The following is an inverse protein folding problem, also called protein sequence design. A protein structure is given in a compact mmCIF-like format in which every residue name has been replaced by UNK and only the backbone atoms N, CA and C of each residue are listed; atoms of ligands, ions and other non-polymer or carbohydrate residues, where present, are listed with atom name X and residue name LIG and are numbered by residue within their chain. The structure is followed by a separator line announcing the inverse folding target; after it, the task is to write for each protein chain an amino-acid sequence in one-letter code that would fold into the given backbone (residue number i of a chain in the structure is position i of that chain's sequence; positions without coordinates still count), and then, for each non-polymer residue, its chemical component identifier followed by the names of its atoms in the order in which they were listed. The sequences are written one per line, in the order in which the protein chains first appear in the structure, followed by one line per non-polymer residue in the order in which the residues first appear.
data_IF_263467865681
#
_entry.id   IF_263467865681
#
_cell.length_a   1.000
_cell.length_b   1.000
_cell.length_c   1.000
_cell.angle_alpha   90.00
_cell.angle_beta   90.00
_cell.angle_gamma   90.00
#
_symmetry.space_group_name_H-M   'P 1'
#
loop_
_entity.id
_entity.type
_entity.pdbx_description
1 polymer ?
#
# COMPACT_ATOMS: atom_id res chain seq x y z
N UNK A 1 -24.27 -14.02 -27.95
CA UNK A 1 -23.58 -13.01 -26.56
C UNK A 1 -22.32 -12.57 -26.38
N UNK A 2 -21.85 -11.76 -26.91
CA UNK A 2 -20.05 -12.06 -25.64
C UNK A 2 -20.26 -11.55 -24.90
N UNK A 3 -19.86 -12.40 -24.25
CA UNK A 3 -19.55 -12.54 -22.25
C UNK A 3 -18.61 -11.30 -21.93
N UNK A 4 -19.49 -10.22 -21.52
CA UNK A 4 -18.69 -8.91 -20.79
C UNK A 4 -17.78 -9.43 -20.41
N UNK A 5 -16.65 -9.68 -20.81
CA UNK A 5 -15.32 -10.43 -19.36
C UNK A 5 -14.97 -8.70 -18.78
N UNK A 6 -15.99 -8.27 -17.59
CA UNK A 6 -14.74 -7.50 -16.68
C UNK A 6 -13.69 -8.02 -16.22
N UNK A 7 -12.69 -6.96 -16.65
CA UNK A 7 -11.36 -7.30 -16.33
C UNK A 7 -11.26 -7.45 -14.51
N UNK A 8 -10.32 -8.48 -13.94
CA UNK A 8 -10.56 -9.07 -12.76
C UNK A 8 -9.46 -7.18 -12.13
N UNK A 9 -9.61 -6.85 -11.05
CA UNK A 9 -8.93 -6.37 -10.38
C UNK A 9 -8.35 -6.46 -9.24
N UNK A 10 -6.17 -6.44 -8.93
CA UNK A 10 -5.73 -6.91 -8.15
C UNK A 10 -6.21 -6.27 -6.77
N UNK A 11 -6.47 -5.88 -6.13
CA UNK A 11 -7.08 -4.85 -5.04
C UNK A 11 -5.90 -5.10 -4.03
N UNK A 12 -4.56 -5.91 -4.22
CA UNK A 12 -3.81 -5.54 -2.98
C UNK A 12 -2.21 -6.48 -4.06
N UNK A 13 -1.46 -6.03 -4.23
CA UNK A 13 -0.34 -6.37 -4.91
C UNK A 13 1.13 -5.17 -4.28
N UNK A 14 2.18 -5.92 -4.49
CA UNK A 14 3.24 -4.87 -4.25
C UNK A 14 4.11 -5.53 -5.25
N UNK A 15 4.47 -4.35 -6.27
CA UNK A 15 4.95 -4.37 -7.49
C UNK A 15 6.58 -4.13 -7.64
N UNK A 16 7.00 -3.21 -6.60
CA UNK A 16 8.25 -2.67 -6.42
C UNK A 16 9.42 -3.58 -6.82
N UNK A 17 9.37 -4.79 -6.67
CA UNK A 17 10.28 -6.04 -6.98
C UNK A 17 10.67 -6.13 -8.32
N UNK A 18 9.26 -6.21 -8.89
CA UNK A 18 9.38 -6.23 -10.63
C UNK A 18 9.81 -4.78 -11.23
N UNK A 19 9.24 -3.83 -10.37
CA UNK A 19 10.37 -2.60 -11.25
C UNK A 19 11.56 -2.81 -10.98
N UNK A 20 12.25 -3.30 -9.63
CA UNK A 20 13.71 -3.30 -9.56
C UNK A 20 14.44 -4.07 -10.02
N UNK A 21 14.04 -5.29 -10.45
CA UNK A 21 14.45 -5.95 -11.25
C UNK A 21 14.33 -6.14 -13.07
N UNK A 22 13.38 -5.10 -13.35
CA UNK A 22 12.92 -5.02 -14.82
C UNK A 22 12.11 -5.69 -15.30
N UNK A 23 11.28 -6.82 -14.65
CA UNK A 23 10.43 -7.48 -15.59
C UNK A 23 8.83 -7.22 -15.16
N UNK A 24 8.55 -5.41 -14.88
CA UNK A 24 7.05 -5.18 -14.46
C UNK A 24 6.41 -5.30 -15.80
N UNK A 25 7.09 -5.74 -16.76
CA UNK A 25 6.24 -5.05 -18.59
C UNK A 25 5.67 -6.46 -18.39
N UNK A 26 6.78 -8.01 -18.03
CA UNK A 26 6.23 -9.19 -18.73
C UNK A 26 5.06 -9.50 -16.95
N UNK A 27 5.31 -9.07 -15.99
CA UNK A 27 4.40 -9.84 -14.81
C UNK A 27 3.23 -8.87 -15.55
N UNK A 28 3.04 -7.66 -15.43
CA UNK A 28 1.53 -7.36 -16.07
C UNK A 28 1.13 -7.81 -17.42
N UNK A 29 1.74 -8.11 -18.37
CA UNK A 29 1.33 -8.91 -19.76
C UNK A 29 0.92 -10.39 -19.44
N UNK A 30 1.34 -10.83 -19.10
CA UNK A 30 0.92 -12.47 -18.00
C UNK A 30 -0.58 -12.20 -17.22
N UNK A 31 -0.08 -11.00 -16.40
CA UNK A 31 -1.65 -10.92 -15.79
C UNK A 31 -3.07 -10.52 -16.90
N UNK A 32 -2.79 -9.74 -17.08
CA UNK A 32 -3.65 -9.27 -18.72
C UNK A 32 -4.01 -10.68 -19.34
N UNK A 33 -3.42 -11.86 -20.03
CA UNK A 33 -3.57 -12.57 -20.49
C UNK A 33 -4.79 -13.73 -19.24
N UNK A 34 -4.34 -13.35 -18.09
CA UNK A 34 -4.70 -14.33 -16.80
C UNK A 34 -6.18 -13.40 -16.87
N UNK A 35 -6.70 -12.64 -17.07
CA UNK A 35 -7.91 -11.54 -17.36
C UNK A 35 -7.74 -10.52 -16.01
N UNK A 36 -6.39 -10.21 -15.63
CA UNK A 36 -6.40 -9.19 -14.48
C UNK A 36 -5.84 -8.29 -15.25
N UNK A 37 -6.89 -6.76 -15.20
CA UNK A 37 -6.57 -6.07 -15.96
C UNK A 37 -6.48 -4.48 -15.17
N UNK A 38 -6.29 -5.06 -14.06
CA UNK A 38 -6.41 -3.54 -13.13
C UNK A 38 -5.63 -3.81 -11.89
N UNK A 39 -4.73 -3.03 -10.97
CA UNK A 39 -3.55 -3.12 -10.03
C UNK A 39 -4.39 -2.32 -8.78
N UNK A 40 -4.49 -2.27 -7.75
CA UNK A 40 -3.88 -1.39 -6.57
C UNK A 40 -2.31 -1.82 -5.99
N UNK A 41 -1.41 -1.10 -5.98
CA UNK A 41 -0.43 -0.92 -5.42
C UNK A 41 -0.25 -0.37 -4.29
N UNK A 42 -0.03 -1.48 -3.16
CA UNK A 42 0.12 -0.88 -1.38
C UNK A 42 1.10 -0.38 -1.01
N UNK A 43 1.25 0.48 -0.75
CA UNK A 43 2.19 1.84 0.22
C UNK A 43 2.22 0.74 1.77
N UNK A 44 3.30 0.93 1.97
CA UNK A 44 3.97 0.34 3.30
C UNK A 44 4.77 1.19 3.92
N UNK A 45 5.65 2.40 3.67
CA UNK A 45 6.48 2.93 3.98
C UNK A 45 6.72 4.58 3.24
N UNK A 46 7.04 5.79 3.54
CA UNK A 46 7.44 6.36 2.59
C UNK A 46 8.01 6.73 1.72
N UNK A 47 8.75 5.65 1.48
CA UNK A 47 10.10 5.48 0.70
C UNK A 47 9.34 4.66 -0.71
N UNK A 48 7.94 3.36 -0.41
CA UNK A 48 7.46 3.35 -1.50
C UNK A 48 6.63 3.98 -2.33
N UNK A 49 5.60 5.14 -1.88
CA UNK A 49 4.64 5.63 -1.67
C UNK A 49 5.01 6.73 -3.30
N UNK A 50 6.55 7.15 -3.19
CA UNK A 50 6.56 7.95 -4.38
C UNK A 50 7.02 7.15 -5.99
N UNK A 51 7.12 6.07 -5.55
CA UNK A 51 7.52 4.54 -6.82
C UNK A 51 6.24 4.19 -7.39
N UNK A 52 5.17 4.02 -6.16
CA UNK A 52 4.00 3.92 -6.45
C UNK A 52 3.45 4.70 -7.50
N UNK A 53 3.22 6.00 -6.86
CA UNK A 53 2.66 7.14 -7.48
C UNK A 53 3.20 7.42 -8.87
N UNK A 54 4.55 7.31 -9.59
CA UNK A 54 5.05 6.96 -10.49
C UNK A 54 4.71 5.88 -11.30
N UNK A 55 4.00 4.69 -10.85
CA UNK A 55 3.33 3.81 -11.62
C UNK A 55 2.33 4.29 -11.62
N UNK A 56 1.41 4.70 -10.80
CA UNK A 56 0.11 5.15 -11.62
C UNK A 56 0.01 5.76 -12.69
N UNK A 57 1.16 6.94 -12.56
CA UNK A 57 1.61 8.04 -13.46
C UNK A 57 1.60 7.33 -14.98
N UNK A 58 2.57 6.45 -14.79
CA UNK A 58 3.02 5.99 -16.23
C UNK A 58 2.06 4.77 -17.05
N UNK A 59 0.89 3.90 -15.76
CA UNK A 59 0.40 3.10 -16.57
C UNK A 59 -1.02 3.25 -16.16
N UNK A 60 -1.69 4.90 -15.93
CA UNK A 60 -3.13 5.41 -15.98
C UNK A 60 -3.72 4.22 -16.42
N UNK A 61 -5.14 4.21 -15.27
CA UNK A 61 -6.16 3.27 -15.67
C UNK A 61 -5.80 1.85 -15.57
N UNK A 62 -4.86 1.66 -15.55
CA UNK A 62 -4.52 0.12 -15.61
C UNK A 62 -3.62 -0.04 -13.54
N UNK A 63 -2.84 0.74 -13.30
CA UNK A 63 -2.33 0.80 -11.88
C UNK A 63 -3.00 2.20 -10.91
N UNK A 64 -3.87 1.92 -9.42
CA UNK A 64 -3.59 2.58 -8.86
C UNK A 64 -3.14 2.51 -7.37
N UNK A 65 -2.68 3.48 -6.41
CA UNK A 65 -2.02 3.17 -5.81
C UNK A 65 -2.54 3.81 -3.75
N UNK A 66 -1.97 3.29 -2.83
CA UNK A 66 -2.51 3.61 -1.65
C UNK A 66 -0.78 4.11 -1.09
N UNK A 67 -1.14 4.73 -0.10
CA UNK A 67 -0.52 5.62 0.65
C UNK A 67 -0.55 5.10 2.29
N UNK A 68 -0.15 4.41 3.06
CA UNK A 68 0.27 4.13 4.50
C UNK A 68 1.12 3.65 4.88
N UNK A 69 1.17 3.95 6.27
CA UNK A 69 2.18 3.28 7.52
C UNK A 69 2.00 1.74 7.70
N UNK A 70 2.66 0.72 6.85
CA UNK A 70 2.25 -0.45 7.46
C UNK A 70 2.58 -0.47 8.94
N UNK A 71 1.89 -1.41 9.81
CA UNK A 71 2.40 -1.87 11.18
C UNK A 71 3.66 -2.33 11.08
N UNK A 72 4.57 -3.02 10.86
CA UNK A 72 5.87 -3.36 11.11
C UNK A 72 7.08 -2.00 10.63
N UNK A 73 6.42 -1.09 10.13
CA UNK A 73 7.24 0.01 9.79
C UNK A 73 6.81 1.42 10.40
N UNK A 74 6.08 0.74 11.45
CA UNK A 74 5.99 2.31 12.39
C UNK A 74 6.63 2.22 13.38
N UNK A 75 8.09 3.25 13.27
CA UNK A 75 8.85 3.41 14.46
C UNK A 75 8.83 4.91 15.01
N UNK A 76 9.81 5.13 15.74
CA UNK A 76 10.12 6.59 16.70
C UNK A 76 9.60 7.88 15.76
N UNK A 77 9.65 7.56 14.68
CA UNK A 77 9.31 8.83 13.23
C UNK A 77 8.37 8.63 12.47
N UNK A 78 7.10 7.75 13.11
CA UNK A 78 6.41 7.72 12.22
C UNK A 78 5.06 9.10 12.31
N UNK A 79 5.40 9.96 12.86
CA UNK A 79 4.68 11.18 12.25
C UNK A 79 5.21 11.91 10.99
N UNK A 80 6.18 11.78 10.49
CA UNK A 80 6.89 12.21 9.27
C UNK A 80 5.95 11.78 8.37
N UNK A 81 5.71 10.16 8.09
CA UNK A 81 4.62 9.64 7.47
C UNK A 81 3.74 10.13 7.42
N UNK A 82 3.01 10.46 8.64
CA UNK A 82 1.80 11.17 8.70
C UNK A 82 1.74 12.61 7.84
N UNK A 83 2.63 13.10 8.11
CA UNK A 83 3.12 14.51 7.85
C UNK A 83 2.81 14.87 6.15
N UNK A 84 3.61 13.57 5.73
CA UNK A 84 3.81 13.35 4.06
C UNK A 84 2.38 13.09 3.33
N UNK A 85 1.56 12.41 4.23
CA UNK A 85 0.17 12.14 3.70
C UNK A 85 -0.55 13.10 2.25
N UNK A 86 -0.73 14.58 3.11
CA UNK A 86 -1.13 15.44 2.64
C UNK A 86 -0.84 15.93 1.33
N UNK A 87 0.72 15.51 1.50
CA UNK A 87 1.17 16.01 -0.39
C UNK A 87 1.14 15.20 -1.29
N UNK A 88 0.46 13.67 -0.94
CA UNK A 88 0.40 12.88 -1.71
C UNK A 88 -1.05 12.95 -2.74
N UNK A 89 -2.26 13.19 -1.57
CA UNK A 89 -3.51 13.50 -1.94
C UNK A 89 -3.93 14.65 -2.47
N UNK A 90 -2.82 15.75 -2.47
CA UNK A 90 -2.86 17.00 -3.14
C UNK A 90 -2.47 16.91 -4.55
N UNK A 91 -1.70 15.83 -4.91
CA UNK A 91 -1.13 15.54 -6.30
C UNK A 91 -1.71 15.70 -7.32
N UNK A 92 -1.33 15.32 -8.34
CA UNK A 92 -1.80 15.27 -9.95
C UNK A 92 -2.66 13.79 -9.74
N UNK A 93 -1.80 13.00 -9.00
CA UNK A 93 -1.98 11.66 -9.34
C UNK A 93 -2.21 11.05 -7.73
N UNK A 94 -3.98 11.19 -7.64
CA UNK A 94 -3.76 11.18 -5.97
C UNK A 94 -3.73 9.55 -6.02
N UNK A 95 -3.85 8.87 -4.54
CA UNK A 95 -3.74 8.07 -4.24
C UNK A 95 -5.37 7.21 -4.16
N UNK A 96 -5.89 6.23 -4.29
CA UNK A 96 -7.22 5.76 -3.82
C UNK A 96 -7.63 5.10 -2.38
N UNK A 97 -6.75 5.32 -1.82
CA UNK A 97 -6.74 4.56 -0.49
C UNK A 97 -5.88 4.92 0.22
N UNK A 98 -6.03 5.06 1.45
CA UNK A 98 -4.67 5.05 2.68
C UNK A 98 -4.43 3.70 3.04
N UNK A 99 -3.53 3.27 3.14
CA UNK A 99 -3.48 1.93 3.45
C UNK A 99 -2.05 1.75 2.91
N UNK A 100 -1.05 0.40 3.25
CA UNK A 100 -1.82 -0.40 4.50
C UNK A 100 -1.52 0.04 5.84
N UNK A 101 -2.59 0.39 6.38
CA UNK A 101 -2.33 0.70 8.29
C UNK A 101 -2.98 -0.70 8.73
N UNK A 102 -2.80 -1.15 10.16
CA UNK A 102 -3.13 -1.80 11.06
C UNK A 102 -2.56 -1.88 12.37
N UNK A 103 -2.72 -3.69 12.68
CA UNK A 103 -1.85 -3.80 13.92
C UNK A 103 -1.27 -5.38 13.61
N UNK A 104 0.00 -5.49 13.64
CA UNK A 104 0.70 -6.38 13.94
C UNK A 104 1.42 -7.15 15.18
N UNK A 105 0.51 -8.05 15.61
CA UNK A 105 0.91 -8.33 16.60
C UNK A 105 2.46 -9.36 16.92
N UNK A 106 2.45 -10.24 15.66
CA UNK A 106 3.46 -11.33 15.63
C UNK A 106 4.86 -10.73 15.47
N UNK A 107 4.49 -9.49 14.36
CA UNK A 107 6.05 -9.40 14.50
C UNK A 107 6.52 -8.13 15.42
N UNK A 108 6.14 -8.18 16.55
CA UNK A 108 6.71 -7.03 17.66
C UNK A 108 7.93 -7.53 18.22
N UNK A 109 8.33 -6.58 18.90
CA UNK A 109 10.10 -6.99 19.76
C UNK A 109 9.79 -7.68 20.59
N UNK A 110 10.67 -8.20 21.19
CA UNK A 110 10.72 -9.09 22.48
C UNK A 110 10.50 -8.15 23.50
N UNK A 111 10.95 -7.22 23.51
CA UNK A 111 11.04 -5.91 24.80
C UNK A 111 9.99 -5.15 24.86
N UNK A 112 9.23 -5.94 25.74
CA UNK A 112 8.08 -5.35 26.72
C UNK A 112 8.01 -3.57 26.36
N UNK A 113 8.63 -2.62 26.72
CA UNK A 113 7.95 -1.58 26.68
C UNK A 113 7.92 -1.06 25.14
N UNK A 114 9.03 -1.67 24.41
CA UNK A 114 8.83 -0.65 23.20
C UNK A 114 7.66 -1.96 21.93
N UNK A 115 7.53 -2.92 22.77
CA UNK A 115 6.10 -3.93 21.98
C UNK A 115 5.16 -2.44 22.26
N UNK A 116 4.77 -2.19 23.70
CA UNK A 116 3.69 -1.31 24.12
C UNK A 116 3.64 0.09 23.17
N UNK A 117 4.91 0.63 23.29
CA UNK A 117 5.08 1.87 22.45
C UNK A 117 4.41 1.43 21.34
N UNK A 118 4.41 0.55 19.99
CA UNK A 118 4.53 0.04 19.00
C UNK A 118 3.11 -0.16 19.01
N UNK A 119 2.72 -0.99 19.82
CA UNK A 119 0.68 -0.88 19.77
C UNK A 119 0.40 0.30 19.85
N UNK A 120 0.51 1.22 20.82
CA UNK A 120 0.06 2.22 20.73
C UNK A 120 0.00 3.29 19.58
N UNK A 121 1.14 3.26 18.78
CA UNK A 121 1.72 4.23 17.67
C UNK A 121 0.73 3.56 16.75
N UNK A 122 0.18 2.04 16.34
CA UNK A 122 -0.21 1.29 15.56
C UNK A 122 -1.93 1.48 15.53
N UNK A 123 -2.04 1.57 17.00
CA UNK A 123 -3.43 1.85 17.10
C UNK A 123 -4.40 3.15 17.30
N UNK A 124 -2.81 4.08 17.16
CA UNK A 124 -3.69 5.75 16.90
C UNK A 124 -3.34 5.84 15.03
N UNK A 125 -2.60 4.84 14.52
CA UNK A 125 -2.63 5.23 13.25
C UNK A 125 -3.97 4.81 12.52
N UNK A 126 -4.55 3.64 13.47
CA UNK A 126 -5.73 2.95 13.12
C UNK A 126 -7.29 4.01 13.27
N UNK A 127 -7.17 4.49 13.97
CA UNK A 127 -8.26 5.55 14.75
C UNK A 127 -8.67 6.62 13.77
N UNK A 128 -7.44 7.46 12.84
CA UNK A 128 -7.64 8.70 12.48
C UNK A 128 -8.03 8.97 10.80
N UNK A 129 -8.83 7.66 10.81
CA UNK A 129 -9.88 7.89 9.44
C UNK A 129 -9.72 7.88 7.87
N UNK A 130 -10.62 7.38 7.36
CA UNK A 130 -10.20 6.88 5.62
C UNK A 130 -10.20 5.95 5.28
N UNK A 131 -11.41 5.32 4.51
CA UNK A 131 -10.96 3.58 3.51
C UNK A 131 -10.05 3.31 3.74
N UNK A 132 -9.90 1.71 4.23
CA UNK A 132 -8.35 1.57 4.73
C UNK A 132 -7.91 0.03 4.01
N UNK A 133 -6.92 -0.18 3.54
CA UNK A 133 -6.55 -1.22 3.63
C UNK A 133 -5.63 -1.93 4.67
N UNK A 134 -6.66 -2.78 5.51
CA UNK A 134 -6.32 -2.72 7.21
C UNK A 134 -5.82 -4.19 7.05
N UNK A 135 -4.39 -4.21 7.79
CA UNK A 135 -3.99 -5.63 8.52
C UNK A 135 -4.16 -5.68 9.33
N UNK A 136 -4.86 -6.64 10.18
CA UNK A 136 -4.91 -6.93 11.36
C UNK A 136 -3.98 -8.47 11.50
N UNK A 137 -3.06 -8.95 12.28
CA UNK A 137 -2.31 -10.31 12.13
C UNK A 137 -2.27 -9.99 13.88
N UNK A 138 -3.06 -10.93 14.56
CA UNK A 138 -3.24 -11.76 15.97
C UNK A 138 -2.21 -12.96 15.83
N UNK A 139 -1.58 -12.90 17.04
CA UNK A 139 -0.82 -13.82 17.21
C UNK A 139 -1.11 -15.01 17.72
#
# INVERSE_FOLDING_TARGET
MSDIIHPLIDSHCHLERFVRDGSLVDVLERARIAGVGRFIVVGTDVDDWALYQGLAENYSGRIDYTVGLHPCHVTSDWLRAVDALGAFFSSKTPPVAIGEIGLDYFHLPKDAELAGRLKAQQFFLVTHDKAVSIVIRLG
#
